data_IF_768926088347
#
_entry.id   IF_768926088347
#
_cell.length_a   1.000
_cell.length_b   1.000
_cell.length_c   1.000
_cell.angle_alpha   90.00
_cell.angle_beta   90.00
_cell.angle_gamma   90.00
#
_symmetry.space_group_name_H-M   'P 1'
#
loop_
_entity.id
_entity.type
_entity.pdbx_description
1 polymer ?
#
# COMPACT_ATOMS: atom_id res chain seq x y z
N UNK A 1 6.75 4.50 15.59
CA UNK A 1 8.55 4.30 15.89
C UNK A 1 9.42 4.86 14.39
N UNK A 2 8.90 6.11 13.86
CA UNK A 2 10.04 6.45 13.23
C UNK A 2 11.05 7.62 13.89
N UNK A 3 10.90 7.96 14.79
CA UNK A 3 12.42 9.11 15.16
C UNK A 3 13.62 7.65 15.63
N UNK A 4 13.21 6.56 16.22
CA UNK A 4 14.34 5.83 17.19
C UNK A 4 15.13 4.63 16.17
N UNK A 5 14.04 4.58 15.19
CA UNK A 5 14.85 3.78 13.92
C UNK A 5 15.73 4.53 13.58
N UNK A 6 15.33 5.76 12.80
CA UNK A 6 16.10 6.46 11.75
C UNK A 6 17.93 6.93 12.75
N UNK A 7 17.32 7.32 14.75
CA UNK A 7 18.76 7.92 15.04
C UNK A 7 19.20 6.91 15.38
N UNK A 8 19.03 5.50 15.55
CA UNK A 8 19.93 4.12 16.26
C UNK A 8 20.49 4.19 14.52
N UNK A 9 19.79 3.72 13.29
CA UNK A 9 20.68 3.26 12.23
C UNK A 9 21.34 4.19 11.30
N UNK A 10 21.93 5.77 12.06
CA UNK A 10 22.63 6.50 10.87
C UNK A 10 23.48 7.53 12.60
N UNK A 11 24.49 6.95 12.45
CA UNK A 11 25.44 8.47 13.37
C UNK A 11 24.83 9.68 13.06
N UNK A 12 25.57 10.75 13.73
CA UNK A 12 24.81 12.05 13.04
C UNK A 12 24.65 12.39 11.21
N UNK A 13 23.64 12.79 10.81
CA UNK A 13 23.61 13.53 9.77
C UNK A 13 24.18 14.40 9.79
N UNK A 14 25.31 14.89 8.56
CA UNK A 14 26.29 16.06 8.03
C UNK A 14 25.38 17.01 7.35
N UNK A 15 24.06 16.58 6.99
CA UNK A 15 23.38 17.70 6.08
C UNK A 15 21.77 17.11 5.94
N UNK A 16 20.81 18.15 5.64
CA UNK A 16 19.36 18.03 5.75
C UNK A 16 18.88 16.56 4.37
N UNK A 17 20.13 17.22 2.93
CA UNK A 17 19.90 16.42 2.10
C UNK A 17 19.90 15.03 2.33
N UNK A 18 21.03 14.32 3.79
CA UNK A 18 21.29 13.33 4.18
C UNK A 18 20.05 12.26 4.60
N UNK A 19 19.56 13.55 5.76
CA UNK A 19 18.65 12.86 6.38
C UNK A 19 16.92 12.78 5.66
N UNK A 20 17.26 13.25 4.66
CA UNK A 20 16.16 13.48 3.13
C UNK A 20 16.30 12.08 2.35
N UNK A 21 16.98 11.79 2.45
CA UNK A 21 17.63 10.40 1.76
C UNK A 21 17.56 9.37 2.41
N UNK A 22 17.91 9.57 3.91
CA UNK A 22 17.67 8.42 5.02
C UNK A 22 16.61 8.30 5.48
N UNK A 23 15.39 9.13 5.52
CA UNK A 23 13.84 8.88 5.89
C UNK A 23 13.28 8.41 4.53
N UNK A 24 13.71 8.59 3.10
CA UNK A 24 13.05 8.14 2.08
C UNK A 24 13.45 6.86 1.86
N UNK A 25 14.47 6.07 2.28
CA UNK A 25 15.23 4.67 2.24
C UNK A 25 14.35 4.38 3.70
N UNK A 26 13.85 4.96 4.70
CA UNK A 26 13.28 4.64 6.02
C UNK A 26 12.29 3.93 5.56
N UNK A 27 11.14 4.78 4.83
CA UNK A 27 9.87 4.96 4.32
C UNK A 27 9.71 3.81 3.49
N UNK A 28 10.72 3.61 2.37
CA UNK A 28 10.62 2.88 1.22
C UNK A 28 10.89 1.38 1.91
N UNK A 29 11.93 1.16 2.92
CA UNK A 29 12.22 0.12 3.58
C UNK A 29 10.34 -0.73 4.36
N UNK A 30 10.10 -0.01 5.11
CA UNK A 30 9.10 0.56 6.30
C UNK A 30 7.63 0.06 5.33
N UNK A 31 7.35 0.48 4.16
CA UNK A 31 6.30 0.19 3.59
C UNK A 31 6.79 -0.95 2.65
N UNK A 32 7.79 -1.90 1.98
CA UNK A 32 8.10 -2.64 1.15
C UNK A 32 8.40 -3.75 1.98
N UNK A 33 9.18 -3.98 3.04
CA UNK A 33 9.73 -4.66 3.60
C UNK A 33 9.67 -5.37 5.02
N UNK A 34 8.79 -4.33 5.51
CA UNK A 34 8.48 -4.54 7.02
C UNK A 34 7.89 -5.73 6.86
N UNK A 35 7.78 -6.51 8.05
CA UNK A 35 6.63 -7.57 8.62
C UNK A 35 6.07 -6.74 9.52
N UNK A 36 4.05 -6.81 9.31
CA UNK A 36 3.60 -5.93 10.42
C UNK A 36 2.82 -7.22 11.11
N UNK A 37 2.76 -7.27 12.14
CA UNK A 37 2.32 -8.42 13.32
C UNK A 37 0.79 -8.18 13.11
N UNK A 38 0.18 -7.07 13.09
CA UNK A 38 -1.52 -6.74 12.72
C UNK A 38 -2.19 -7.19 11.02
N UNK A 39 -0.74 -7.72 10.22
CA UNK A 39 -1.14 -7.52 8.68
C UNK A 39 -0.52 -9.07 8.86
N UNK A 40 -1.00 -10.20 9.44
CA UNK A 40 -0.37 -11.64 9.56
C UNK A 40 1.24 -11.44 8.71
N UNK A 41 2.11 -10.55 9.33
CA UNK A 41 3.31 -10.52 8.62
C UNK A 41 3.40 -10.25 7.25
N UNK A 42 2.62 -9.49 6.78
CA UNK A 42 2.81 -9.00 5.41
C UNK A 42 3.34 -7.74 5.36
N UNK A 43 3.69 -7.23 4.21
CA UNK A 43 4.38 -6.36 4.17
C UNK A 43 3.08 -5.06 3.96
N UNK A 44 3.02 -3.64 4.31
CA UNK A 44 2.15 -2.85 3.76
C UNK A 44 1.39 -2.97 2.32
N UNK A 45 2.60 -2.56 1.85
CA UNK A 45 2.49 -2.58 0.03
C UNK A 45 1.57 -4.07 -0.51
N UNK A 46 1.74 -5.18 0.50
CA UNK A 46 1.28 -6.32 -0.10
C UNK A 46 -0.34 -6.38 0.20
N UNK A 47 -0.57 -5.37 1.23
CA UNK A 47 -2.28 -5.58 1.82
C UNK A 47 -2.80 -4.49 0.88
N UNK A 48 -2.43 -3.46 0.83
CA UNK A 48 -2.66 -2.64 -0.25
C UNK A 48 -3.23 -2.67 -1.92
N UNK A 49 -1.71 -3.52 -2.05
CA UNK A 49 -1.69 -4.40 -3.85
C UNK A 49 -3.16 -4.82 -3.55
N UNK A 50 -3.47 -6.14 -2.91
CA UNK A 50 -4.54 -6.99 -2.77
C UNK A 50 -5.76 -6.21 -2.22
N UNK A 51 -5.66 -5.14 -1.83
CA UNK A 51 -7.35 -4.11 -1.15
C UNK A 51 -7.63 -3.50 -2.89
N UNK A 52 -6.53 -2.76 -3.75
CA UNK A 52 -6.89 -2.64 -4.56
C UNK A 52 -7.45 -3.23 -5.97
N UNK A 53 -6.78 -4.56 -6.28
CA UNK A 53 -7.40 -5.53 -6.89
C UNK A 53 -8.64 -6.38 -6.69
N UNK A 54 -8.73 -6.67 -5.04
CA UNK A 54 -10.12 -7.08 -4.98
C UNK A 54 -11.15 -5.64 -5.65
N UNK A 55 -11.11 -4.22 -5.26
CA UNK A 55 -11.93 -3.75 -5.42
C UNK A 55 -12.43 -3.33 -7.10
N UNK A 56 -10.68 -3.36 -7.83
CA UNK A 56 -10.80 -3.37 -9.58
C UNK A 56 -11.31 -4.73 -9.91
N UNK A 57 -11.48 -5.44 -9.37
CA UNK A 57 -11.89 -6.99 -10.04
C UNK A 57 -13.74 -6.61 -9.40
N UNK A 58 -14.46 -6.23 -8.46
CA UNK A 58 -15.77 -5.71 -8.18
C UNK A 58 -16.30 -4.92 -8.61
N UNK A 59 -15.58 -3.61 -9.04
CA UNK A 59 -16.04 -3.03 -10.27
C UNK A 59 -16.12 -2.94 -11.32
N UNK A 60 -15.33 -4.29 -12.19
CA UNK A 60 -15.57 -5.25 -12.87
C UNK A 60 -16.63 -6.03 -13.33
N UNK A 61 -17.05 -6.96 -12.33
CA UNK A 61 -17.94 -7.92 -11.89
C UNK A 61 -19.72 -6.77 -12.25
N UNK A 62 -19.47 -5.47 -11.54
CA UNK A 62 -20.82 -4.94 -11.38
C UNK A 62 -21.28 -4.01 -13.09
N UNK A 63 -20.08 -4.11 -13.57
CA UNK A 63 -20.56 -3.65 -15.34
C UNK A 63 -21.18 -4.42 -16.23
N UNK A 64 -21.14 -5.88 -15.41
CA UNK A 64 -21.89 -6.55 -16.35
C UNK A 64 -22.91 -7.18 -16.55
N UNK A 65 -24.14 -6.42 -15.46
CA UNK A 65 -24.88 -6.66 -14.85
C UNK A 65 -26.18 -5.86 -15.53
N UNK A 66 -26.26 -5.35 -16.24
CA UNK A 66 -26.84 -4.39 -17.31
C UNK A 66 -27.30 -5.10 -18.36
N UNK A 67 -27.90 -6.12 -18.83
CA UNK A 67 -28.80 -6.62 -20.01
C UNK A 67 -30.33 -6.47 -19.73
N UNK A 68 -30.36 -5.00 -20.07
CA UNK A 68 -31.82 -4.50 -20.06
C UNK A 68 -32.64 -5.84 -21.26
N UNK A 69 -33.41 -6.39 -20.75
CA UNK A 69 -33.91 -7.65 -21.63
C UNK A 69 -35.07 -6.58 -22.50
N UNK A 70 -35.08 -6.61 -23.66
CA UNK A 70 -36.68 -5.90 -24.16
C UNK A 70 -37.57 -6.48 -23.82
N UNK A 71 -38.99 -5.58 -23.10
CA UNK A 71 -39.78 -6.16 -22.84
C UNK A 71 -40.57 -6.60 -24.60
N UNK A 72 -40.78 -7.72 -24.25
CA UNK A 72 -41.94 -8.70 -25.69
C UNK A 72 -43.21 -8.54 -24.96
N UNK A 73 -44.10 -7.49 -25.70
CA UNK A 73 -45.27 -7.31 -25.49
C UNK A 73 -46.59 -8.86 -24.53
N UNK A 74 -47.75 -7.96 -24.40
CA UNK A 74 -48.95 -8.37 -24.78
C UNK A 74 -49.71 -7.59 -24.69
#
# INVERSE_FOLDING_TARGET
MYKRELIRANKPYRSVIELKCATMRWVSWHNSKRPHASFDYRAPEQVENGYYDSRRHKSSHNRVGTKIRPLHGV
#
